data_IF_980692221861
#
_entry.id   IF_980692221861
#
_cell.length_a   1.000
_cell.length_b   1.000
_cell.length_c   1.000
_cell.angle_alpha   90.00
_cell.angle_beta   90.00
_cell.angle_gamma   90.00
#
_symmetry.space_group_name_H-M   'P 1'
#
loop_
_entity.id
_entity.type
_entity.pdbx_description
1 polymer ?
#
# COMPACT_ATOMS: atom_id res chain seq x y z
N UNK A 1 -11.26 -24.70 -17.21
CA UNK A 1 -11.33 -23.04 -17.31
C UNK A 1 -10.65 -22.10 -16.41
N UNK A 2 -10.03 -20.94 -16.38
CA UNK A 2 -9.15 -20.22 -15.68
C UNK A 2 -9.47 -19.98 -14.56
N UNK A 3 -9.23 -20.24 -13.45
CA UNK A 3 -9.43 -20.44 -12.23
C UNK A 3 -9.58 -18.70 -12.07
N UNK A 4 -9.05 -17.95 -12.54
CA UNK A 4 -9.10 -16.40 -12.25
C UNK A 4 -9.49 -15.33 -13.57
N UNK A 5 -10.33 -14.63 -13.47
CA UNK A 5 -10.90 -13.70 -14.16
C UNK A 5 -9.90 -12.27 -14.01
N UNK A 6 -9.23 -11.57 -14.70
CA UNK A 6 -8.69 -10.37 -15.30
C UNK A 6 -9.96 -9.16 -14.92
N UNK A 7 -9.53 -8.88 -14.23
CA UNK A 7 -10.59 -7.51 -13.51
C UNK A 7 -10.06 -6.44 -14.16
N UNK A 8 -8.38 -5.26 -14.37
CA UNK A 8 -7.82 -4.37 -14.44
C UNK A 8 -6.43 -4.50 -13.96
N UNK A 9 -5.90 -2.71 -13.90
CA UNK A 9 -4.71 -2.73 -13.80
C UNK A 9 -5.33 -1.17 -13.12
N UNK A 10 -4.79 -0.84 -11.80
CA UNK A 10 -5.00 0.45 -11.34
C UNK A 10 -3.60 1.19 -12.07
N UNK A 11 -3.87 2.70 -11.35
CA UNK A 11 -3.33 3.66 -11.82
C UNK A 11 -1.74 3.52 -10.85
N UNK A 12 -0.69 3.49 -11.50
CA UNK A 12 0.64 3.18 -11.05
C UNK A 12 0.67 4.00 -9.78
N UNK A 13 1.79 3.50 -9.17
CA UNK A 13 2.15 3.78 -7.75
C UNK A 13 3.56 4.01 -8.43
N UNK A 14 4.20 4.97 -7.78
CA UNK A 14 5.82 5.35 -6.97
C UNK A 14 6.45 4.54 -5.93
N UNK A 15 7.25 3.11 -5.95
CA UNK A 15 7.93 2.69 -4.78
C UNK A 15 9.16 3.86 -4.27
N UNK A 16 9.58 3.48 -3.27
CA UNK A 16 10.61 4.40 -2.30
C UNK A 16 12.12 4.32 -3.11
N UNK A 17 12.09 2.96 -4.14
CA UNK A 17 13.24 2.84 -4.31
C UNK A 17 13.36 3.40 -5.93
N UNK A 18 12.31 4.34 -6.43
CA UNK A 18 11.61 5.21 -7.29
C UNK A 18 11.19 4.06 -8.66
N UNK A 19 11.04 2.86 -8.16
CA UNK A 19 10.37 1.98 -9.23
C UNK A 19 9.08 2.39 -9.33
N UNK A 20 7.93 2.29 -10.73
CA UNK A 20 6.91 2.50 -11.01
C UNK A 20 6.16 1.13 -11.25
N UNK A 21 4.86 0.99 -9.95
CA UNK A 21 4.68 -0.16 -9.85
C UNK A 21 2.87 -0.24 -10.17
N UNK A 22 2.73 -1.17 -11.25
CA UNK A 22 1.39 -1.08 -11.85
C UNK A 22 0.70 -2.81 -10.75
N UNK A 23 -0.19 -2.13 -10.18
CA UNK A 23 -1.36 -3.44 -9.74
C UNK A 23 -1.99 -3.69 -10.30
N UNK A 24 -2.34 -5.05 -10.40
CA UNK A 24 -3.13 -6.16 -11.33
C UNK A 24 -3.96 -6.67 -10.76
N UNK A 25 -5.25 -6.58 -10.57
CA UNK A 25 -6.66 -7.20 -10.14
C UNK A 25 -6.78 -7.84 -10.75
N UNK A 26 -7.05 -9.15 -10.17
CA UNK A 26 -8.02 -10.35 -10.77
C UNK A 26 -8.87 -10.72 -9.48
N UNK A 27 -10.05 -11.06 -10.35
CA UNK A 27 -11.30 -12.08 -9.40
C UNK A 27 -10.80 -13.51 -9.66
N UNK A 28 -11.01 -13.94 -7.81
CA UNK A 28 -10.64 -15.50 -8.17
C UNK A 28 -12.10 -16.10 -8.14
N UNK A 29 -12.17 -16.94 -9.58
CA UNK A 29 -13.36 -17.41 -9.63
C UNK A 29 -14.06 -18.79 -8.77
N UNK A 30 -13.35 -18.93 -8.28
CA UNK A 30 -14.02 -20.56 -7.24
C UNK A 30 -14.26 -19.84 -5.82
N UNK A 31 -14.18 -20.54 -4.61
CA UNK A 31 -14.19 -20.34 -3.25
C UNK A 31 -13.31 -19.76 -2.70
N UNK A 32 -13.15 -19.22 -1.78
CA UNK A 32 -12.28 -18.72 -1.28
C UNK A 32 -11.71 -19.58 -0.16
N UNK A 33 -12.47 -20.64 0.61
CA UNK A 33 -11.80 -21.62 1.25
C UNK A 33 -11.10 -22.87 0.08
N UNK A 34 -11.13 -22.93 -1.08
CA UNK A 34 -10.44 -23.64 -2.44
C UNK A 34 -9.19 -22.88 -2.31
N UNK A 35 -9.68 -21.63 -2.83
CA UNK A 35 -8.24 -20.75 -2.75
C UNK A 35 -7.01 -21.07 -1.89
N UNK A 36 -7.40 -20.90 -0.21
CA UNK A 36 -6.20 -20.98 0.73
C UNK A 36 -5.71 -22.43 0.86
N UNK A 37 -6.86 -23.70 1.13
CA UNK A 37 -6.38 -24.36 0.62
C UNK A 37 -5.08 -25.06 -0.25
N UNK A 38 -5.35 -24.65 -1.48
CA UNK A 38 -4.89 -24.96 -2.45
C UNK A 38 -3.25 -24.33 -1.97
N UNK A 39 -3.03 -22.71 -1.46
CA UNK A 39 -2.02 -22.19 -1.30
C UNK A 39 -1.29 -23.07 -0.96
N UNK A 40 -0.10 -23.33 -1.37
CA UNK A 40 1.46 -23.62 -0.85
C UNK A 40 2.26 -22.44 -1.23
N UNK A 41 2.73 -22.10 -0.25
CA UNK A 41 3.87 -21.09 -0.09
C UNK A 41 5.28 -21.83 -0.76
N UNK A 42 6.38 -21.07 -1.15
CA UNK A 42 7.63 -21.61 -1.61
C UNK A 42 8.61 -20.99 -0.33
N UNK A 43 8.48 -22.10 0.73
CA UNK A 43 9.31 -21.61 1.82
C UNK A 43 10.83 -20.72 1.43
N UNK A 44 11.41 -21.04 0.20
CA UNK A 44 12.43 -20.00 0.34
C UNK A 44 12.21 -18.40 -0.12
N UNK A 45 11.08 -18.01 -0.48
CA UNK A 45 10.31 -17.19 -0.30
C UNK A 45 9.39 -16.15 0.52
N UNK A 46 8.54 -17.11 1.08
CA UNK A 46 7.17 -16.78 1.58
C UNK A 46 6.55 -17.50 2.56
N UNK A 47 7.13 -16.16 3.36
CA UNK A 47 6.87 -17.18 4.84
C UNK A 47 5.90 -17.34 5.48
N UNK A 48 5.08 -16.37 5.34
CA UNK A 48 3.10 -17.12 5.85
C UNK A 48 1.73 -16.50 4.64
N UNK A 49 1.21 -17.13 4.13
CA UNK A 49 0.07 -16.57 3.48
C UNK A 49 -1.06 -16.43 4.39
N UNK A 50 -1.74 -15.49 4.02
CA UNK A 50 -3.38 -14.89 4.98
C UNK A 50 -4.03 -14.32 3.72
N UNK A 51 -5.18 -14.19 4.29
CA UNK A 51 -6.21 -13.33 4.23
C UNK A 51 -6.44 -12.38 5.23
N UNK A 52 -6.98 -11.18 4.18
CA UNK A 52 -7.73 -9.94 5.19
C UNK A 52 -8.93 -9.53 4.26
N UNK A 53 -10.20 -9.59 4.68
CA UNK A 53 -11.18 -8.70 4.23
C UNK A 53 -11.40 -7.02 4.05
N UNK A 54 -11.25 -6.62 2.65
CA UNK A 54 -11.15 -5.28 2.31
C UNK A 54 -12.30 -4.66 3.11
N UNK A 55 -13.00 -5.00 3.82
CA UNK A 55 -14.18 -4.46 4.55
C UNK A 55 -13.05 -3.68 5.79
N UNK A 56 -12.17 -4.72 6.47
CA UNK A 56 -11.79 -4.60 7.30
C UNK A 56 -10.76 -3.76 7.53
N UNK A 57 -10.35 -3.26 6.12
CA UNK A 57 -9.42 -2.03 6.07
C UNK A 57 -10.31 -0.48 5.97
N UNK A 58 -11.36 -0.96 5.36
CA UNK A 58 -12.35 -0.04 5.31
C UNK A 58 -12.82 0.63 7.06
N UNK A 59 -12.73 -0.08 7.55
CA UNK A 59 -13.60 0.07 9.07
C UNK A 59 -12.55 0.24 9.72
N UNK A 60 -11.13 -0.01 9.88
CA UNK A 60 -10.09 0.10 10.49
C UNK A 60 -10.21 1.27 11.49
N UNK A 61 -10.41 1.43 12.62
CA UNK A 61 -9.93 2.14 13.79
C UNK A 61 -8.66 2.59 13.58
N UNK A 62 -8.33 3.87 14.28
CA UNK A 62 -7.20 4.69 14.76
C UNK A 62 -6.88 4.21 16.04
N UNK A 63 -5.23 4.13 16.30
CA UNK A 63 -5.08 3.20 17.46
C UNK A 63 -5.12 3.88 19.00
N UNK A 64 -5.89 4.61 18.84
CA UNK A 64 -6.68 5.42 19.92
C UNK A 64 -7.83 4.59 20.79
N UNK A 65 -8.25 3.99 19.62
CA UNK A 65 -9.43 3.15 20.25
C UNK A 65 -9.49 1.83 20.66
N UNK A 66 -9.78 2.16 21.53
CA UNK A 66 -9.07 0.36 22.31
C UNK A 66 -10.62 -0.42 23.12
N UNK A 67 -11.67 -0.09 22.01
CA UNK A 67 -13.02 -0.79 22.77
C UNK A 67 -13.43 -1.82 21.79
N UNK A 68 -12.43 -2.71 21.25
CA UNK A 68 -12.90 -3.94 20.49
C UNK A 68 -11.61 -4.52 20.10
N UNK A 69 -10.82 -5.93 21.05
CA UNK A 69 -9.94 -6.48 20.77
C UNK A 69 -9.80 -6.88 19.87
N UNK A 70 -10.19 -7.32 18.25
CA UNK A 70 -10.39 -7.83 16.95
C UNK A 70 -10.35 -6.97 15.93
N UNK A 71 -10.26 -5.90 16.51
CA UNK A 71 -10.29 -4.58 15.07
C UNK A 71 -8.55 -4.17 14.69
N UNK A 72 -8.99 -4.18 13.29
CA UNK A 72 -7.81 -3.71 12.52
C UNK A 72 -7.20 -2.06 13.05
N UNK A 73 -6.04 -2.14 13.49
CA UNK A 73 -5.42 -0.78 13.94
C UNK A 73 -4.95 -0.13 12.63
N UNK A 74 -5.52 1.18 12.66
CA UNK A 74 -4.50 1.86 11.55
C UNK A 74 -4.15 3.17 12.60
N UNK A 75 -2.82 3.62 11.40
CA UNK A 75 -2.00 4.29 12.21
C UNK A 75 -1.64 5.37 10.77
N UNK A 76 -1.00 6.44 10.81
CA UNK A 76 -0.56 6.91 9.83
C UNK A 76 0.90 8.18 10.66
N UNK A 77 1.75 8.09 9.68
CA UNK A 77 2.39 9.90 9.35
C UNK A 77 3.02 10.40 8.15
N UNK A 78 3.13 11.24 8.37
CA UNK A 78 3.54 12.24 7.23
C UNK A 78 4.68 12.57 6.86
N UNK A 79 5.44 11.79 6.02
CA UNK A 79 6.47 12.22 5.68
C UNK A 79 7.57 12.89 4.47
N UNK A 80 8.34 13.24 4.55
CA UNK A 80 9.20 13.90 3.49
C UNK A 80 9.26 13.69 2.19
N UNK A 81 8.93 13.54 0.94
CA UNK A 81 8.98 12.84 -0.22
C UNK A 81 9.80 13.68 -0.87
N UNK A 82 9.52 13.28 -2.31
CA UNK A 82 10.16 14.31 -3.73
C UNK A 82 9.95 15.68 -3.81
N UNK A 83 10.46 16.61 -3.78
CA UNK A 83 10.90 17.98 -3.56
C UNK A 83 10.18 18.65 -1.98
N UNK A 84 10.94 17.84 -1.19
CA UNK A 84 10.17 17.67 -0.02
C UNK A 84 8.68 18.26 0.98
N UNK A 85 8.11 17.57 -0.12
CA UNK A 85 6.28 17.65 -0.17
C UNK A 85 6.33 16.56 0.62
N UNK A 86 4.94 16.48 1.20
CA UNK A 86 4.00 15.83 2.29
C UNK A 86 3.82 14.17 1.67
N UNK A 87 3.79 12.97 2.50
CA UNK A 87 3.01 11.79 2.06
C UNK A 87 2.94 11.19 3.04
N UNK A 88 1.82 10.95 3.37
CA UNK A 88 1.16 10.30 4.16
C UNK A 88 1.51 8.56 4.13
N UNK A 89 2.27 7.79 4.71
CA UNK A 89 2.30 6.56 5.51
C UNK A 89 1.65 5.86 6.33
N UNK A 90 0.69 4.88 5.41
CA UNK A 90 -0.15 4.05 5.94
C UNK A 90 0.57 2.43 6.69
N UNK A 91 -0.31 2.65 7.36
CA UNK A 91 0.35 1.41 8.79
C UNK A 91 -1.31 0.62 9.53
N UNK A 92 -1.51 -0.54 8.67
CA UNK A 92 -2.41 -1.19 9.18
C UNK A 92 -1.94 -2.69 9.98
N UNK A 93 -2.30 -2.95 11.44
CA UNK A 93 -2.05 -3.70 12.14
C UNK A 93 -3.06 -4.43 13.03
N UNK A 94 -3.05 -5.77 13.49
CA UNK A 94 -3.64 -6.70 14.35
C UNK A 94 -3.06 -7.48 14.94
N UNK A 95 -3.13 -8.13 15.83
CA UNK A 95 -2.64 -9.55 16.63
C UNK A 95 -3.24 -10.73 15.46
N UNK A 96 -3.92 -10.66 14.89
CA UNK A 96 -4.03 -11.50 13.55
C UNK A 96 -3.76 -11.34 12.12
N UNK A 97 -2.98 -10.39 11.84
CA UNK A 97 -1.86 -10.30 11.29
C UNK A 97 -0.63 -10.90 11.06
N UNK A 98 0.08 -11.61 10.42
CA UNK A 98 1.29 -12.25 10.87
C UNK A 98 2.58 -10.83 10.47
N UNK A 99 2.00 -9.68 9.96
CA UNK A 99 3.20 -8.55 9.74
C UNK A 99 2.35 -7.18 9.58
N UNK A 100 2.53 -6.09 10.14
CA UNK A 100 1.77 -4.46 9.45
C UNK A 100 1.99 -4.86 7.85
N UNK A 101 0.74 -4.61 7.54
CA UNK A 101 0.37 -3.83 5.97
C UNK A 101 0.99 -2.41 5.96
N UNK A 102 1.87 -2.26 5.43
CA UNK A 102 2.65 -0.80 4.87
C UNK A 102 2.77 -0.41 4.03
N UNK A 103 3.51 1.24 3.73
CA UNK A 103 4.04 2.04 2.66
C UNK A 103 3.62 1.17 1.55
N UNK A 104 3.86 0.98 0.60
CA UNK A 104 3.36 1.08 -0.65
C UNK A 104 2.11 -0.42 -1.41
N UNK A 105 2.18 -0.92 -0.45
CA UNK A 105 1.14 -2.07 0.07
C UNK A 105 0.00 -1.36 0.57
N UNK A 106 -0.07 -0.68 1.65
CA UNK A 106 -0.94 -0.03 2.32
C UNK A 106 -1.45 1.11 1.09
N UNK A 107 -0.76 1.59 0.50
CA UNK A 107 -1.13 2.69 -0.71
C UNK A 107 -2.11 1.74 -1.70
N UNK A 108 -1.62 0.72 -1.68
CA UNK A 108 -2.42 -0.07 -2.86
C UNK A 108 -3.62 -0.36 -2.31
N UNK A 109 -3.65 -1.23 -1.36
CA UNK A 109 -5.18 -1.22 -0.53
C UNK A 109 -6.13 -0.14 -0.18
N UNK A 110 -4.99 0.65 -0.10
CA UNK A 110 -6.42 1.76 0.09
C UNK A 110 -6.97 2.37 -0.83
N UNK A 111 -5.85 2.53 -1.98
CA UNK A 111 -6.41 3.02 -3.05
C UNK A 111 -7.40 2.00 -3.88
N UNK A 112 -7.33 0.76 -3.63
CA UNK A 112 -8.57 -0.37 -3.77
C UNK A 112 -9.49 -0.34 -3.03
N UNK A 113 -9.48 -0.12 -2.13
CA UNK A 113 -10.76 0.12 -1.05
C UNK A 113 -11.86 1.49 -1.23
N UNK A 114 -10.86 1.94 -1.46
CA UNK A 114 -11.95 3.45 -2.19
C UNK A 114 -12.58 3.65 -3.19
N UNK A 115 -11.62 2.82 -4.14
CA UNK A 115 -12.36 2.66 -5.45
C UNK A 115 -13.59 1.77 -5.48
N UNK A 116 -13.40 0.56 -4.55
CA UNK A 116 -14.21 -0.40 -4.67
C UNK A 116 -15.84 -0.02 -3.85
N UNK A 117 -15.39 0.34 -2.66
CA UNK A 117 -16.70 0.84 -1.33
C UNK A 117 -17.25 2.21 -2.15
N UNK A 118 -16.62 3.07 -3.26
CA UNK A 118 -16.83 4.20 -3.61
C UNK A 118 -16.75 5.72 -2.22
N UNK A 119 -15.54 5.41 -1.60
CA UNK A 119 -15.63 6.00 -0.78
C UNK A 119 -14.30 7.05 -0.39
N UNK A 120 -13.80 8.26 -0.38
CA UNK A 120 -12.59 8.92 -0.72
C UNK A 120 -12.38 8.80 0.93
N UNK A 121 -13.05 8.76 2.22
CA UNK A 121 -12.79 8.75 3.27
C UNK A 121 -13.22 7.57 4.02
N UNK A 122 -12.12 6.34 4.01
CA UNK A 122 -12.57 5.48 5.08
C UNK A 122 -12.48 5.42 6.15
N UNK A 123 -12.96 4.55 7.34
CA UNK A 123 -13.24 4.90 8.45
C UNK A 123 -12.09 5.13 9.53
N UNK A 124 -10.85 5.43 8.84
CA UNK A 124 -9.61 5.93 9.61
C UNK A 124 -8.87 7.40 9.39
N UNK A 125 -10.24 7.55 8.53
CA UNK A 125 -10.19 9.43 8.27
C UNK A 125 -8.80 9.66 6.96
N UNK A 126 -8.17 10.85 6.41
CA UNK A 126 -8.40 10.96 5.79
C UNK A 126 -7.07 10.39 4.84
N UNK A 127 -7.19 9.96 3.49
CA UNK A 127 -6.01 8.90 3.32
C UNK A 127 -4.67 9.98 2.56
N UNK A 128 -5.11 11.33 2.15
CA UNK A 128 -4.02 12.04 1.98
C UNK A 128 -3.45 12.85 2.57
N UNK A 129 -1.98 13.39 2.98
CA UNK A 129 -1.49 14.27 3.73
C UNK A 129 -1.88 15.43 2.93
N UNK A 130 -2.36 16.66 4.11
CA UNK A 130 -2.47 18.13 3.42
C UNK A 130 -0.91 18.59 2.38
N UNK A 131 -1.88 18.82 1.42
CA UNK A 131 -1.07 19.45 0.20
C UNK A 131 0.15 18.21 -0.47
N UNK A 132 -0.28 16.45 -0.44
CA UNK A 132 0.12 15.92 -0.64
C UNK A 132 -0.07 15.70 -2.34
N UNK A 133 0.57 15.48 -2.75
CA UNK A 133 0.92 15.66 -4.47
C UNK A 133 0.12 14.02 -5.12
N UNK A 134 -0.45 13.79 -6.30
CA UNK A 134 -0.64 13.15 -6.90
C UNK A 134 0.41 11.53 -7.13
N UNK A 135 -0.06 10.29 -7.16
CA UNK A 135 1.20 9.53 -7.58
C UNK A 135 1.60 9.62 -8.99
N UNK A 136 0.67 10.08 -9.78
CA UNK A 136 1.40 10.47 -11.16
C UNK A 136 2.04 11.86 -11.18
N UNK A 137 1.75 12.94 -10.02
CA UNK A 137 2.83 14.04 -10.41
C UNK A 137 4.58 12.93 -9.74
N UNK A 138 4.46 12.43 -8.61
CA UNK A 138 5.35 11.90 -8.11
C UNK A 138 6.26 10.76 -9.31
N UNK A 139 5.52 10.03 -9.98
CA UNK A 139 5.69 9.26 -11.13
C UNK A 139 6.59 10.40 -12.09
N UNK A 140 5.94 11.37 -12.65
CA UNK A 140 6.49 12.26 -13.41
C UNK A 140 7.52 13.28 -13.15
N UNK A 141 8.17 13.09 -12.30
CA UNK A 141 9.18 13.90 -11.36
C UNK A 141 10.03 12.51 -10.70
N UNK A 142 9.90 11.29 -10.80
CA UNK A 142 10.96 10.38 -10.56
C UNK A 142 11.30 10.46 -12.14
N UNK A 143 10.69 10.15 -13.35
CA UNK A 143 11.12 10.03 -14.85
C UNK A 143 11.85 11.04 -14.99
N UNK A 144 11.80 12.75 -14.60
CA UNK A 144 12.53 13.54 -14.77
C UNK A 144 13.64 13.40 -14.31
N UNK A 145 14.07 12.08 -13.53
CA UNK A 145 15.39 12.02 -12.47
C UNK A 145 15.34 13.45 -11.50
N UNK A 146 14.10 13.85 -10.88
CA UNK A 146 13.85 14.74 -9.89
C UNK A 146 14.15 14.64 -8.37
N UNK A 147 14.23 13.15 -8.73
CA UNK A 147 13.78 12.32 -6.87
C UNK A 147 14.74 11.93 -6.41
N UNK A 148 15.03 11.36 -5.32
CA UNK A 148 16.32 11.20 -4.80
C UNK A 148 17.02 12.00 -4.38
N UNK A 149 17.06 12.86 -3.55
CA UNK A 149 17.90 14.35 -3.84
C UNK A 149 17.97 14.45 -2.57
N UNK A 150 18.49 15.39 -1.92
CA UNK A 150 19.19 16.07 -0.47
C UNK A 150 17.84 16.58 0.32
N UNK A 151 17.48 16.20 0.88
CA UNK A 151 16.00 16.79 1.70
C UNK A 151 15.09 15.21 1.50
N UNK A 152 14.79 14.83 0.63
CA UNK A 152 13.59 13.75 0.44
C UNK A 152 14.09 12.15 1.59
N UNK A 153 13.32 12.53 2.32
CA UNK A 153 13.83 11.33 3.68
C UNK A 153 13.00 9.88 3.33
N UNK A 154 12.13 9.77 2.20
CA UNK A 154 11.46 8.75 2.13
C UNK A 154 12.36 7.97 1.18
N UNK A 155 12.58 9.01 -0.34
CA UNK A 155 12.68 8.26 -1.59
C UNK A 155 14.39 7.53 -1.05
N UNK A 156 14.81 6.22 -1.66
CA UNK A 156 16.30 5.95 -1.24
C UNK A 156 17.37 6.96 -2.27
N UNK A 157 17.74 7.81 -1.68
CA UNK A 157 19.34 8.49 -2.10
C UNK A 157 19.85 7.64 -2.79
N UNK A 158 19.87 7.86 -3.93
CA UNK A 158 21.15 7.18 -5.00
C UNK A 158 22.24 8.08 -4.92
N UNK A 159 23.55 7.46 -3.29
CA UNK A 159 25.05 8.29 -4.10
C UNK A 159 25.73 8.12 -4.58
N UNK A 160 25.67 8.62 -5.75
CA UNK A 160 26.69 8.48 -6.51
C UNK A 160 28.16 8.36 -5.94
N UNK A 161 28.44 7.39 -6.53
CA UNK A 161 29.53 6.78 -6.22
C UNK A 161 30.78 7.83 -6.67
N UNK A 162 32.05 8.26 -6.06
CA UNK A 162 33.21 8.88 -6.28
C UNK A 162 33.79 8.41 -6.94
N UNK A 163 33.81 9.14 -8.63
CA UNK A 163 34.57 8.48 -9.82
C UNK A 163 36.38 8.75 -9.27
N UNK A 164 36.92 7.14 -8.95
CA UNK A 164 38.32 7.48 -8.50
C UNK A 164 38.98 7.41 -9.46
#
# INVERSE_FOLDING_TARGET
MSQYGYLGTLDPFLSRNLLVVYPVLYFYLQSPEELLSNLKANEDEVSEIFHLPLKDILEASPQDDDSSGSKLLYTSRDLKWIHGTTYRWHSFSSSSLPSPLTGLTADIIVSLVTFAYRTPNPGFGPVKAPRQEDWKTFIDWALAGEAGKEGDQHSIIRKTRPTV
#
